data_IF_274087237801
#
_entry.id   IF_274087237801
#
_cell.length_a   1.000
_cell.length_b   1.000
_cell.length_c   1.000
_cell.angle_alpha   90.00
_cell.angle_beta   90.00
_cell.angle_gamma   90.00
#
_symmetry.space_group_name_H-M   'P 1'
#
loop_
_entity.id
_entity.type
_entity.pdbx_description
1 polymer ?
#
# COMPACT_ATOMS: atom_id res chain seq x y z
N UNK A 1 -10.11 -17.35 18.62
CA UNK A 1 -10.87 -16.02 18.05
C UNK A 1 -10.70 -15.35 17.20
N UNK A 2 -11.23 -15.77 16.02
CA UNK A 2 -10.90 -15.31 14.92
C UNK A 2 -10.88 -13.50 14.81
N UNK A 3 -9.88 -12.95 14.31
CA UNK A 3 -9.65 -11.14 13.91
C UNK A 3 -10.69 -11.38 12.71
N UNK A 4 -11.01 -10.45 12.54
CA UNK A 4 -11.84 -10.48 11.48
C UNK A 4 -10.94 -9.55 10.91
N UNK A 5 -10.43 -9.31 9.86
CA UNK A 5 -9.56 -8.89 9.03
C UNK A 5 -10.63 -8.18 8.45
N UNK A 6 -10.38 -6.63 8.98
CA UNK A 6 -11.15 -5.56 8.28
C UNK A 6 -10.87 -5.20 6.79
N UNK A 7 -11.21 -5.05 5.66
CA UNK A 7 -11.37 -4.85 4.45
C UNK A 7 -9.69 -3.47 4.62
N UNK A 8 -9.27 -4.15 4.00
CA UNK A 8 -7.78 -3.17 3.53
C UNK A 8 -7.77 -2.16 2.29
N UNK A 9 -7.86 -0.95 2.85
CA UNK A 9 -7.88 0.34 1.55
C UNK A 9 -6.45 1.05 1.74
N UNK A 10 -5.56 1.30 0.43
CA UNK A 10 -4.50 1.05 0.58
C UNK A 10 -4.01 2.51 -0.63
N UNK A 11 -3.86 3.29 0.32
CA UNK A 11 -3.61 4.03 -0.50
C UNK A 11 -1.61 4.67 -1.10
N UNK A 12 -1.37 5.04 -1.89
CA UNK A 12 -0.01 4.74 -2.52
C UNK A 12 0.00 6.42 -3.20
N UNK A 13 1.20 7.06 -2.75
CA UNK A 13 1.38 8.27 -2.39
C UNK A 13 1.41 8.42 -4.34
N UNK A 14 1.14 9.49 -5.04
CA UNK A 14 1.30 9.75 -6.56
C UNK A 14 3.19 9.57 -7.33
N UNK A 15 3.80 10.37 -6.27
CA UNK A 15 5.13 10.22 -6.74
C UNK A 15 5.62 11.36 -7.20
N UNK A 16 4.91 12.95 -7.35
CA UNK A 16 4.38 13.85 -7.85
C UNK A 16 6.25 14.81 -7.18
N UNK A 17 6.80 14.31 -6.25
CA UNK A 17 7.96 15.09 -5.66
C UNK A 17 9.03 14.74 -6.43
N UNK A 18 10.42 15.60 -6.64
CA UNK A 18 11.48 15.44 -7.23
C UNK A 18 12.38 15.78 -6.69
N UNK A 19 13.91 15.79 -7.05
CA UNK A 19 14.68 15.89 -6.49
C UNK A 19 15.25 17.30 -6.28
N UNK A 20 14.73 18.34 -6.69
CA UNK A 20 14.48 19.68 -5.80
C UNK A 20 13.11 19.77 -4.75
N UNK A 21 12.24 19.42 -4.42
CA UNK A 21 11.56 19.36 -3.59
C UNK A 21 12.56 19.53 -2.19
N UNK A 22 11.91 20.43 -1.39
CA UNK A 22 12.66 20.54 0.17
C UNK A 22 11.29 20.63 1.11
N UNK A 23 11.21 20.96 2.11
CA UNK A 23 10.14 21.14 2.93
C UNK A 23 9.28 22.33 2.94
N UNK A 24 9.82 22.76 2.38
CA UNK A 24 9.32 23.97 1.92
C UNK A 24 8.24 24.07 0.68
N UNK A 25 8.27 23.21 -0.07
CA UNK A 25 8.06 23.05 -1.16
C UNK A 25 6.25 22.87 -1.55
N UNK A 26 5.93 23.57 -2.35
CA UNK A 26 4.47 22.71 -2.39
C UNK A 26 3.96 21.39 -2.64
N UNK A 27 4.82 20.56 -3.73
CA UNK A 27 4.56 19.02 -3.55
C UNK A 27 4.79 18.55 -2.62
N UNK A 28 5.78 18.97 -1.27
CA UNK A 28 5.98 18.45 -0.17
C UNK A 28 4.79 18.50 0.90
N UNK A 29 4.14 19.51 0.67
CA UNK A 29 3.15 20.23 1.70
C UNK A 29 1.55 19.17 1.24
N UNK A 30 1.61 19.12 -0.39
CA UNK A 30 1.07 18.28 -0.95
C UNK A 30 0.41 16.96 -0.44
N UNK A 31 1.97 16.64 -0.69
CA UNK A 31 1.71 14.78 0.04
C UNK A 31 1.55 14.94 1.79
N UNK A 32 1.95 15.73 2.40
CA UNK A 32 1.45 15.56 3.73
C UNK A 32 -0.52 16.20 3.76
N UNK A 33 -1.17 16.98 2.70
CA UNK A 33 -2.56 17.20 2.75
C UNK A 33 -3.28 15.93 2.23
N UNK A 34 -2.47 14.85 1.49
CA UNK A 34 -2.85 13.52 0.95
C UNK A 34 -3.02 12.31 2.45
N UNK A 35 -1.65 12.97 3.13
CA UNK A 35 -2.13 12.27 4.56
C UNK A 35 -2.52 12.25 5.05
N UNK A 36 -2.76 13.59 5.77
CA UNK A 36 -3.65 14.20 6.32
C UNK A 36 -5.36 14.09 5.90
N UNK A 37 -5.94 13.70 4.68
CA UNK A 37 -6.94 13.40 4.23
C UNK A 37 -7.50 11.68 4.37
N UNK A 38 -6.69 11.04 4.14
CA UNK A 38 -6.19 9.82 4.08
C UNK A 38 -6.76 9.22 5.25
N UNK A 39 -5.74 9.70 6.58
CA UNK A 39 -5.91 9.75 7.92
C UNK A 39 -7.64 10.12 8.62
N UNK A 40 -8.31 11.03 7.98
CA UNK A 40 -9.40 11.70 8.22
C UNK A 40 -10.64 10.75 7.98
N UNK A 41 -10.53 10.26 7.01
CA UNK A 41 -10.86 9.36 6.15
C UNK A 41 -10.69 8.03 6.40
N UNK A 42 -10.08 7.35 7.47
CA UNK A 42 -9.71 6.12 7.85
C UNK A 42 -9.34 5.35 6.89
N UNK A 43 -8.25 5.37 5.67
CA UNK A 43 -7.89 4.85 5.17
C UNK A 43 -6.74 4.02 5.57
N UNK A 44 -6.88 2.59 5.57
CA UNK A 44 -5.78 1.51 6.63
C UNK A 44 -4.78 1.71 6.42
N UNK A 45 -4.29 1.86 5.10
CA UNK A 45 -2.83 1.97 5.13
C UNK A 45 -2.11 2.96 3.88
N UNK A 46 -1.39 3.97 4.70
CA UNK A 46 -0.64 4.69 3.42
C UNK A 46 0.78 4.67 3.04
N UNK A 47 1.30 4.45 1.69
CA UNK A 47 2.65 4.61 1.41
C UNK A 47 3.02 5.39 1.10
N UNK A 48 3.94 6.22 1.21
CA UNK A 48 4.81 6.88 0.79
C UNK A 48 5.80 6.50 -0.19
N UNK A 49 5.51 6.87 -1.58
CA UNK A 49 6.24 6.46 -2.56
C UNK A 49 6.81 7.42 -3.80
N UNK A 50 7.60 8.15 -2.85
CA UNK A 50 7.81 9.38 -2.97
C UNK A 50 9.93 9.21 -3.84
N UNK A 51 9.68 8.64 -5.38
CA UNK A 51 11.33 7.79 -5.17
C UNK A 51 12.15 8.50 -5.75
N UNK A 52 11.86 9.91 -5.74
CA UNK A 52 13.09 11.32 -6.33
C UNK A 52 13.47 11.97 -5.15
N UNK A 53 12.78 11.91 -3.83
CA UNK A 53 13.33 12.99 -2.86
C UNK A 53 14.43 12.16 -2.37
N UNK A 54 15.48 13.11 -2.19
CA UNK A 54 16.68 12.72 -1.17
C UNK A 54 16.70 12.40 0.15
N UNK A 55 17.26 11.02 0.61
CA UNK A 55 16.82 10.38 1.82
C UNK A 55 16.49 11.28 2.90
N UNK A 56 17.34 12.47 3.05
CA UNK A 56 16.92 13.53 4.00
C UNK A 56 15.46 14.24 4.08
N UNK A 57 15.15 14.49 3.12
CA UNK A 57 13.84 15.12 2.61
C UNK A 57 12.57 14.01 2.68
N UNK A 58 12.89 12.82 2.22
CA UNK A 58 11.86 11.77 2.68
C UNK A 58 11.72 11.36 3.74
N UNK A 59 13.01 11.46 5.02
CA UNK A 59 12.98 11.24 6.57
C UNK A 59 11.99 12.10 6.73
N UNK A 60 12.34 13.56 6.47
CA UNK A 60 11.75 15.19 6.99
C UNK A 60 10.22 14.70 6.91
N UNK A 61 10.03 14.02 5.66
CA UNK A 61 8.16 14.32 4.86
C UNK A 61 7.67 12.49 5.87
N UNK A 62 8.70 11.78 5.84
CA UNK A 62 8.12 10.21 6.80
C UNK A 62 7.81 10.63 7.94
N UNK A 63 8.58 11.65 8.62
CA UNK A 63 8.30 11.74 9.99
C UNK A 63 7.27 12.87 10.67
N UNK A 64 6.79 13.85 9.71
CA UNK A 64 5.89 14.77 9.65
C UNK A 64 4.53 13.93 9.36
N UNK A 65 4.34 12.93 8.41
CA UNK A 65 3.34 11.62 8.01
C UNK A 65 3.64 10.91 8.99
N UNK A 66 3.96 10.46 10.29
CA UNK A 66 3.66 9.48 11.23
C UNK A 66 3.59 9.89 11.88
N UNK A 67 3.56 11.64 12.58
CA UNK A 67 2.84 12.18 13.54
C UNK A 67 1.42 12.83 13.13
N UNK A 68 0.91 12.82 11.90
CA UNK A 68 -0.38 12.67 11.23
C UNK A 68 -1.05 11.75 11.55
N UNK A 69 -0.39 10.30 10.86
CA UNK A 69 -1.44 8.71 10.98
C UNK A 69 -1.50 8.39 13.02
N UNK A 70 -0.23 9.11 13.45
CA UNK A 70 -0.11 8.71 15.19
C UNK A 70 -1.11 8.91 15.34
N UNK A 71 -2.44 9.76 15.21
CA UNK A 71 -3.72 9.98 15.98
C UNK A 71 -4.93 9.38 15.37
N UNK A 72 -4.67 8.69 14.18
CA UNK A 72 -5.52 7.81 14.13
C UNK A 72 -5.47 6.04 13.56
N UNK A 73 -6.11 5.17 13.12
CA UNK A 73 -5.85 3.72 12.82
C UNK A 73 -5.39 3.73 11.75
N UNK A 74 -4.92 4.33 11.08
CA UNK A 74 -4.01 4.41 9.53
C UNK A 74 -2.11 4.30 10.04
N UNK A 75 -2.06 3.07 8.87
CA UNK A 75 -0.69 2.66 9.38
C UNK A 75 -0.03 3.32 8.59
N UNK A 76 1.14 4.08 8.29
CA UNK A 76 2.28 4.58 7.59
C UNK A 76 3.10 3.70 7.34
N UNK A 77 3.30 3.26 5.70
CA UNK A 77 4.82 2.51 5.21
C UNK A 77 5.19 3.38 4.51
N UNK A 78 6.37 3.15 4.24
CA UNK A 78 7.82 4.06 3.53
C UNK A 78 7.77 3.11 2.26
N UNK A 79 8.00 3.56 1.09
CA UNK A 79 8.48 2.65 -0.15
C UNK A 79 10.02 2.14 -0.35
N UNK A 80 10.32 0.93 -0.14
CA UNK A 80 12.14 0.53 -0.16
C UNK A 80 12.97 0.87 1.06
N UNK A 81 12.40 1.71 1.89
CA UNK A 81 13.44 2.22 2.68
C UNK A 81 13.32 2.33 4.19
N UNK A 82 13.51 0.86 4.32
CA UNK A 82 12.86 0.58 6.45
C UNK A 82 13.75 0.92 6.88
N UNK A 83 14.74 1.64 6.50
CA UNK A 83 15.96 2.42 7.49
C UNK A 83 14.95 3.48 7.84
N UNK A 84 14.54 4.57 6.85
CA UNK A 84 14.22 5.65 7.11
C UNK A 84 12.81 5.76 7.93
N UNK A 85 11.67 4.53 7.28
CA UNK A 85 10.46 3.95 7.79
C UNK A 85 10.34 3.92 9.47
N UNK A 86 12.14 3.45 10.14
CA UNK A 86 11.99 2.81 11.79
C UNK A 86 12.44 4.16 12.09
N UNK A 87 13.46 4.91 11.77
CA UNK A 87 13.82 5.98 12.14
C UNK A 87 13.04 8.06 12.17
N UNK A 88 11.98 7.71 11.50
CA UNK A 88 11.37 8.57 11.15
C UNK A 88 9.81 8.12 12.35
N UNK A 89 9.51 6.57 12.61
CA UNK A 89 8.54 6.67 13.68
C UNK A 89 7.16 5.75 12.49
N UNK A 90 7.45 5.68 11.56
CA UNK A 90 6.42 4.96 10.54
C UNK A 90 6.27 3.52 10.66
N UNK A 91 5.05 2.85 10.57
CA UNK A 91 4.49 1.46 11.34
C UNK A 91 5.32 0.42 10.28
N UNK A 92 6.28 0.95 9.26
CA UNK A 92 6.61 -0.01 8.29
C UNK A 92 7.14 0.06 6.88
N UNK A 93 7.48 -0.78 6.06
CA UNK A 93 8.12 -0.94 5.01
C UNK A 93 7.15 -1.47 3.61
N UNK A 94 6.78 -0.56 2.57
CA UNK A 94 6.39 -1.60 1.35
C UNK A 94 7.80 -1.96 0.22
N UNK A 95 8.15 -2.98 0.18
CA UNK A 95 9.15 -3.85 -0.31
C UNK A 95 8.50 -3.95 -2.16
N UNK A 96 9.84 -3.50 -2.68
CA UNK A 96 9.71 -3.86 -4.48
C UNK A 96 10.15 -5.35 -4.68
N UNK A 97 10.09 -5.78 -5.95
CA UNK A 97 10.99 -6.85 -6.22
C UNK A 97 12.01 -6.91 -6.48
N UNK A 98 13.12 -5.60 -5.97
CA UNK A 98 14.51 -5.37 -6.17
C UNK A 98 14.47 -5.00 -5.28
N UNK A 99 14.58 -5.08 -3.92
CA UNK A 99 14.14 -4.38 -2.23
C UNK A 99 14.77 -5.50 -1.85
N UNK A 100 15.55 -5.61 -0.60
CA UNK A 100 15.47 -6.78 0.45
C UNK A 100 15.07 -7.32 0.84
N UNK A 101 15.02 -9.10 0.72
CA UNK A 101 14.21 -9.88 0.95
C UNK A 101 13.05 -9.41 2.42
N UNK A 102 11.94 -9.83 2.47
CA UNK A 102 11.13 -9.77 3.70
C UNK A 102 12.06 -10.43 5.37
N UNK A 103 12.16 -11.05 4.37
CA UNK A 103 12.94 -12.10 5.68
C UNK A 103 14.30 -11.20 6.71
N UNK A 104 15.10 -10.51 5.88
CA UNK A 104 16.39 -9.96 6.09
C UNK A 104 15.82 -8.57 6.43
N UNK A 105 14.64 -7.55 6.26
CA UNK A 105 14.02 -6.34 7.02
C UNK A 105 13.34 -7.10 8.14
N UNK A 106 12.59 -8.38 8.23
CA UNK A 106 11.82 -8.91 9.41
C UNK A 106 13.11 -9.39 10.41
N UNK A 107 14.48 -9.86 10.61
CA UNK A 107 15.38 -10.01 11.33
C UNK A 107 15.54 -8.81 12.00
N UNK A 108 15.63 -7.82 11.35
CA UNK A 108 16.63 -6.50 11.59
C UNK A 108 15.86 -6.23 12.56
N UNK A 109 14.06 -5.65 12.28
CA UNK A 109 13.45 -4.38 12.48
C UNK A 109 12.16 -5.50 13.61
N UNK A 110 12.19 -6.46 13.54
CA UNK A 110 11.41 -7.29 14.15
C UNK A 110 10.02 -7.32 13.95
N UNK A 111 8.67 -8.00 15.12
CA UNK A 111 7.69 -8.38 14.71
C UNK A 111 6.57 -7.30 14.54
N UNK A 112 7.22 -6.49 15.29
CA UNK A 112 5.76 -5.26 15.45
C UNK A 112 5.86 -4.10 13.54
N UNK A 113 7.23 -4.16 13.32
CA UNK A 113 7.51 -3.56 11.89
C UNK A 113 6.67 -4.38 10.90
N UNK A 114 5.33 -3.53 10.27
CA UNK A 114 4.76 -3.93 9.04
C UNK A 114 5.56 -4.44 7.86
N UNK A 115 5.56 -5.11 7.27
CA UNK A 115 6.07 -5.64 6.12
C UNK A 115 4.63 -5.45 4.82
N UNK A 116 4.87 -4.80 3.83
CA UNK A 116 4.68 -5.30 2.55
C UNK A 116 5.21 -5.39 1.41
N UNK A 117 4.88 -6.18 0.42
CA UNK A 117 5.40 -6.99 -0.80
C UNK A 117 5.02 -6.31 -2.12
N UNK A 118 5.47 -6.14 -3.07
CA UNK A 118 4.79 -5.93 -4.46
C UNK A 118 5.46 -7.56 -4.96
N UNK A 119 4.02 -8.22 -5.69
CA UNK A 119 4.07 -8.74 -5.82
C UNK A 119 3.32 -9.53 -7.75
N UNK A 120 4.12 -10.42 -8.62
CA UNK A 120 3.19 -9.97 -10.21
C UNK A 120 2.77 -11.45 -10.55
N UNK A 121 3.58 -12.49 -9.60
CA UNK A 121 3.16 -13.99 -9.88
C UNK A 121 2.64 -14.53 -8.72
N UNK A 122 2.08 -16.03 -8.80
CA UNK A 122 1.99 -16.79 -7.70
C UNK A 122 3.41 -17.06 -6.54
N UNK A 123 4.47 -17.46 -7.27
CA UNK A 123 5.74 -17.85 -7.42
C UNK A 123 6.58 -16.50 -6.33
N UNK A 124 6.11 -15.15 -6.54
CA UNK A 124 6.30 -13.62 -5.68
C UNK A 124 5.31 -13.74 -4.74
N UNK A 125 4.42 -14.02 -4.79
CA UNK A 125 3.16 -14.15 -3.38
C UNK A 125 4.27 -15.20 -2.75
N UNK A 126 3.98 -16.16 -2.88
CA UNK A 126 4.76 -17.49 -1.87
C UNK A 126 6.14 -16.97 -1.57
N UNK A 127 6.42 -16.09 -1.98
CA UNK A 127 8.05 -16.09 -1.23
C UNK A 127 8.06 -15.12 -0.61
N UNK A 128 6.79 -14.30 -0.59
CA UNK A 128 6.77 -12.62 -0.08
C UNK A 128 6.24 -13.67 1.43
N UNK A 129 5.40 -14.46 1.44
CA UNK A 129 4.73 -15.16 2.48
C UNK A 129 5.83 -16.11 3.10
N UNK A 130 6.63 -16.53 2.72
CA UNK A 130 7.87 -17.77 3.13
C UNK A 130 8.52 -17.07 3.67
N UNK A 131 8.63 -15.30 3.52
CA UNK A 131 9.73 -14.59 4.22
C UNK A 131 9.82 -13.43 5.25
N UNK A 132 8.01 -13.94 5.74
CA UNK A 132 7.25 -12.91 6.79
C UNK A 132 7.04 -11.96 6.34
N UNK A 133 6.59 -11.48 5.03
CA UNK A 133 5.92 -10.53 4.83
C UNK A 133 5.01 -10.22 6.15
N UNK A 134 3.75 -9.34 5.77
CA UNK A 134 2.57 -9.53 6.57
C UNK A 134 1.44 -9.36 5.44
N UNK A 135 1.79 -8.87 4.05
CA UNK A 135 0.41 -8.64 3.31
C UNK A 135 1.39 -8.94 1.93
N UNK A 136 0.76 -9.12 0.91
CA UNK A 136 1.09 -8.89 -0.67
C UNK A 136 0.23 -8.30 -1.28
N UNK A 137 0.85 -7.04 -2.09
CA UNK A 137 0.19 -6.19 -3.10
C UNK A 137 0.82 -6.59 -4.63
N UNK A 138 -0.67 -7.42 -4.79
CA UNK A 138 -0.83 -8.45 -6.51
C UNK A 138 -1.37 -7.26 -7.67
N UNK A 139 -0.32 -7.55 -8.41
CA UNK A 139 -1.26 -6.74 -9.72
C UNK A 139 0.06 -6.51 -10.60
N UNK A 140 -0.37 -6.07 -12.23
CA UNK A 140 -1.40 -5.16 -12.09
C UNK A 140 -2.98 -5.93 -12.92
N UNK A 141 -3.87 -5.89 -11.74
CA UNK A 141 -5.21 -6.79 -11.86
C UNK A 141 -5.79 -6.34 -13.39
N UNK A 142 -5.71 -5.27 -13.46
CA UNK A 142 -6.43 -4.75 -14.84
C UNK A 142 -5.46 -3.55 -15.38
N UNK A 143 -5.90 -3.80 -17.10
CA UNK A 143 -5.06 -2.09 -17.19
C UNK A 143 -4.98 -0.80 -16.97
N UNK A 144 -3.56 -0.72 -16.97
CA UNK A 144 -3.36 1.02 -15.96
C UNK A 144 -2.57 1.70 -17.25
N UNK A 145 -2.69 3.22 -16.86
CA UNK A 145 -2.01 3.63 -17.99
C UNK A 145 -0.46 4.15 -17.71
N UNK A 146 -0.13 3.94 -16.43
CA UNK A 146 1.13 3.08 -16.64
C UNK A 146 1.60 1.94 -16.86
N UNK A 147 1.28 1.54 -17.89
CA UNK A 147 1.44 0.56 -19.27
C UNK A 147 2.65 0.15 -19.27
N UNK A 148 3.63 0.93 -19.17
CA UNK A 148 5.23 0.83 -19.52
C UNK A 148 6.11 0.39 -18.59
N UNK A 149 5.93 0.43 -17.56
CA UNK A 149 6.42 -0.33 -16.32
C UNK A 149 6.15 -1.57 -15.69
N UNK A 150 5.28 -2.09 -15.84
CA UNK A 150 4.19 -3.44 -15.38
C UNK A 150 4.03 -4.38 -15.98
N UNK A 151 4.11 -4.59 -17.29
CA UNK A 151 3.77 -5.71 -18.33
C UNK A 151 2.27 -5.63 -18.25
N UNK A 152 1.82 -6.53 -18.81
CA UNK A 152 0.47 -7.13 -19.11
C UNK A 152 -0.55 -7.22 -17.68
N UNK A 153 -1.84 -7.00 -17.79
CA UNK A 153 -2.13 -7.10 -16.57
C UNK A 153 -2.43 -8.90 -16.13
N UNK A 154 -2.42 -9.17 -15.08
CA UNK A 154 -2.80 -10.32 -14.70
C UNK A 154 -3.92 -10.89 -14.41
N UNK A 155 -4.95 -10.10 -14.44
CA UNK A 155 -6.45 -10.53 -14.27
C UNK A 155 -6.96 -10.76 -13.04
N UNK A 156 -8.37 -10.98 -13.09
CA UNK A 156 -9.18 -11.78 -12.07
C UNK A 156 -8.89 -13.05 -11.80
N UNK A 157 -8.90 -14.08 -12.96
CA UNK A 157 -8.53 -15.22 -12.50
C UNK A 157 -6.95 -15.55 -11.61
N UNK A 158 -5.94 -14.39 -12.12
CA UNK A 158 -5.02 -14.91 -11.31
C UNK A 158 -4.73 -14.84 -10.00
N UNK A 159 -5.51 -13.35 -9.66
CA UNK A 159 -5.76 -13.02 -8.37
C UNK A 159 -6.25 -14.09 -7.74
N UNK A 160 -7.47 -14.59 -8.03
CA UNK A 160 -8.53 -15.49 -7.22
C UNK A 160 -7.89 -17.33 -7.29
N UNK A 161 -6.78 -17.00 -7.94
CA UNK A 161 -5.86 -18.66 -7.60
C UNK A 161 -4.28 -18.14 -6.61
N UNK A 162 -3.89 -17.10 -6.32
CA UNK A 162 -3.27 -16.65 -5.26
C UNK A 162 -4.04 -15.94 -4.33
N UNK A 163 -5.19 -15.67 -4.15
CA UNK A 163 -5.99 -15.56 -3.24
C UNK A 163 -6.10 -16.81 -2.34
N UNK A 164 -6.63 -17.85 -3.20
CA UNK A 164 -7.37 -18.98 -2.36
C UNK A 164 -5.90 -19.64 -2.00
N UNK A 165 -5.05 -19.77 -2.87
CA UNK A 165 -3.67 -20.79 -2.50
C UNK A 165 -3.11 -20.33 -1.14
N UNK A 166 -2.85 -18.96 -1.13
CA UNK A 166 -2.33 -18.42 0.24
C UNK A 166 -3.04 -17.68 1.20
N UNK A 167 -4.38 -18.40 1.25
CA UNK A 167 -5.05 -17.94 2.40
C UNK A 167 -4.74 -18.77 3.77
N UNK A 168 -4.55 -18.08 4.88
CA UNK A 168 -5.59 -17.11 5.12
C UNK A 168 -4.12 -15.29 5.13
N UNK A 169 -3.11 -15.89 3.87
CA UNK A 169 -1.89 -14.60 3.94
C UNK A 169 -2.74 -13.95 3.31
N UNK A 170 -2.71 -12.15 3.36
CA UNK A 170 -3.40 -11.22 2.56
C UNK A 170 -3.17 -10.68 1.80
N UNK A 171 -3.90 -11.06 0.63
CA UNK A 171 -3.66 -10.26 -0.91
C UNK A 171 -4.52 -9.13 -1.39
N UNK A 172 -3.38 -8.28 -1.40
CA UNK A 172 -4.36 -6.61 -1.84
C UNK A 172 -4.23 -6.59 -3.20
N UNK A 173 -5.40 -6.34 -3.89
CA UNK A 173 -5.30 -6.14 -5.65
C UNK A 173 -4.94 -4.98 -6.11
N UNK A 174 -4.28 -4.93 -6.81
CA UNK A 174 -3.47 -3.10 -7.26
C UNK A 174 -3.87 -3.44 -8.80
N UNK A 175 -3.56 -1.96 -9.26
CA UNK A 175 -3.81 -1.53 -11.01
C UNK A 175 -4.46 -1.72 -11.55
N UNK A 176 -5.58 -0.41 -12.34
CA UNK A 176 -6.63 -0.09 -13.08
C UNK A 176 -7.75 -0.51 -12.37
N UNK A 177 -7.63 -0.47 -10.78
CA UNK A 177 -9.42 -0.24 -9.72
C UNK A 177 -9.80 0.86 -9.77
N UNK A 178 -10.95 0.61 -10.10
CA UNK A 178 -11.83 1.85 -10.08
C UNK A 178 -12.94 1.17 -8.88
N UNK A 179 -14.12 2.21 -8.84
CA UNK A 179 -15.10 2.05 -8.29
C UNK A 179 -16.73 0.74 -9.03
N UNK A 180 -15.98 0.52 -10.04
CA UNK A 180 -16.98 -0.20 -10.77
C UNK A 180 -16.47 -1.44 -10.75
N UNK A 181 -15.61 -1.74 -10.72
CA UNK A 181 -14.43 -3.20 -10.75
C UNK A 181 -14.11 -3.52 -9.12
N UNK A 182 -14.22 -2.86 -8.30
CA UNK A 182 -14.13 -2.69 -6.76
C UNK A 182 -14.26 -4.53 -6.60
N UNK A 183 -15.80 -4.66 -6.63
CA UNK A 183 -16.90 -6.25 -6.36
C UNK A 183 -15.88 -7.13 -6.83
N UNK A 184 -15.61 -7.14 -8.02
CA UNK A 184 -14.63 -8.19 -8.93
C UNK A 184 -13.83 -8.71 -8.53
N UNK A 185 -13.22 -7.49 -7.38
CA UNK A 185 -11.39 -8.08 -6.84
C UNK A 185 -11.84 -8.90 -5.63
N UNK A 186 -12.82 -8.53 -4.69
CA UNK A 186 -13.72 -8.90 -3.56
C UNK A 186 -14.30 -10.06 -3.78
N UNK A 187 -14.90 -10.69 -5.29
CA UNK A 187 -15.10 -11.65 -5.45
C UNK A 187 -14.11 -12.38 -6.32
N UNK A 188 -12.78 -12.04 -6.08
CA UNK A 188 -11.49 -12.95 -6.40
C UNK A 188 -10.64 -13.13 -5.12
N UNK A 189 -11.55 -12.80 -4.35
CA UNK A 189 -11.08 -13.18 -2.46
C UNK A 189 -9.91 -12.22 -2.31
N UNK A 190 -9.57 -10.89 -2.74
CA UNK A 190 -8.49 -10.23 -2.32
C UNK A 190 -9.01 -9.27 -1.59
N UNK A 191 -8.15 -9.34 -0.03
CA UNK A 191 -7.95 -8.83 1.18
C UNK A 191 -8.69 -7.35 1.62
N UNK A 192 -8.34 -6.33 0.13
CA UNK A 192 -8.82 -5.08 0.07
C UNK A 192 -7.90 -5.01 -0.99
N UNK A 193 -8.02 -3.34 -1.55
CA UNK A 193 -7.16 -2.76 -2.31
C UNK A 193 -6.39 -1.79 -2.45
N UNK A 194 -5.20 -2.00 -3.26
CA UNK A 194 -4.28 -1.01 -3.20
C UNK A 194 -4.20 0.34 -4.30
N UNK A 195 -4.05 1.52 -4.68
CA UNK A 195 -4.19 2.63 -5.53
C UNK A 195 -3.49 3.71 -5.53
N UNK A 196 -3.43 4.28 -6.57
CA UNK A 196 -3.12 5.53 -6.67
C UNK A 196 -4.47 6.60 -7.28
N UNK A 197 -4.79 6.19 -8.34
CA UNK A 197 -5.95 6.69 -8.58
C UNK A 197 -7.47 6.95 -8.21
N UNK A 198 -7.44 5.71 -7.80
CA UNK A 198 -8.85 5.23 -7.08
C UNK A 198 -9.01 6.40 -5.36
N UNK A 199 -7.86 6.93 -5.34
CA UNK A 199 -7.83 7.83 -3.84
C UNK A 199 -7.43 9.12 -4.16
N UNK A 200 -7.32 9.13 -5.46
CA UNK A 200 -6.88 10.69 -6.16
C UNK A 200 -7.40 11.72 -5.03
N UNK A 201 -9.13 11.64 -5.05
CA UNK A 201 -9.83 12.96 -4.78
C UNK A 201 -10.76 12.68 -3.59
N UNK A 202 -9.34 13.84 -2.87
CA UNK A 202 -9.61 13.80 -1.03
C UNK A 202 -11.37 14.02 -0.62
N UNK A 203 -11.80 14.76 -1.38
CA UNK A 203 -13.31 15.24 -0.90
C UNK A 203 -14.18 13.72 -1.23
N UNK A 204 -14.04 12.52 -1.96
CA UNK A 204 -14.42 11.75 -2.16
C UNK A 204 -13.76 10.39 -1.45
N UNK A 205 -12.69 10.49 -0.36
CA UNK A 205 -11.66 9.65 0.00
C UNK A 205 -12.74 8.75 1.53
N UNK A 206 -13.82 9.37 1.73
CA UNK A 206 -14.75 8.77 2.69
C UNK A 206 -15.32 7.92 2.35
N UNK A 207 -16.34 8.15 0.65
CA UNK A 207 -17.07 7.51 0.62
C UNK A 207 -16.19 6.18 -0.30
N UNK A 208 -15.18 6.44 -0.88
CA UNK A 208 -14.34 5.31 -1.39
C UNK A 208 -14.16 4.34 -0.04
N UNK A 209 -13.30 4.81 1.09
CA UNK A 209 -13.42 3.57 2.09
C UNK A 209 -14.10 3.04 2.99
N UNK A 210 -15.51 3.68 2.58
CA UNK A 210 -16.40 3.00 2.97
C UNK A 210 -17.52 1.77 1.96
N UNK A 211 -17.13 2.53 0.54
CA UNK A 211 -17.36 1.33 -0.31
C UNK A 211 -17.07 0.18 -0.63
N UNK A 212 -15.25 0.10 0.02
CA UNK A 212 -14.27 -0.93 -0.17
C UNK A 212 -15.00 -1.46 1.30
N UNK A 213 -14.96 -0.89 2.52
CA UNK A 213 -15.68 -1.72 3.70
C UNK A 213 -16.59 -2.70 3.54
N UNK A 214 -17.81 -1.81 2.46
CA UNK A 214 -18.88 -2.97 2.32
C UNK A 214 -18.75 -3.97 1.69
N UNK A 215 -18.23 -3.86 0.36
CA UNK A 215 -17.94 -4.36 -0.73
C UNK A 215 -17.06 -5.93 -0.61
N UNK A 216 -15.78 -5.17 0.78
CA UNK A 216 -15.19 -6.67 1.36
C UNK A 216 -15.51 -7.39 2.83
N UNK A 217 -16.91 -6.58 3.30
CA UNK A 217 -16.96 -7.28 4.21
C UNK A 217 -17.78 -9.19 4.02
N UNK A 218 -16.62 -9.95 4.30
CA UNK A 218 -16.77 -11.32 4.53
C UNK A 218 -17.84 -11.73 4.82
N UNK A 219 -18.93 -12.66 4.12
CA UNK A 219 -20.02 -13.22 4.63
C UNK A 219 -20.66 -14.54 5.45
#
# INVERSE_FOLDING_TARGET
MQRHVQPVSYLITSGATNLQTTPSSKEFEDVLEVVAAAAAANVSLIQLREKRLSPRVLFELTVQAAQITRKSETRLLVNDRADIARAAGAAGVHLTTRSLGADVVRRTFGRDFLIGASTHSLEDARAARDSNADFAVFGPVFTTESKETYGAPQGLAKLAAVARELAPFPIIALGGIDLDNLKACSEAGASGIAGISIFKDRESLSQTVSRIRELFKKK
#
